data_IF_070582661054
#
_entry.id   IF_070582661054
#
_cell.length_a   1.000
_cell.length_b   1.000
_cell.length_c   1.000
_cell.angle_alpha   90.00
_cell.angle_beta   90.00
_cell.angle_gamma   90.00
#
_symmetry.space_group_name_H-M   'P 1'
#
loop_
_entity.id
_entity.type
_entity.pdbx_description
1 polymer ?
#
# COMPACT_ATOMS: atom_id res chain seq x y z
N UNK A 1 43.19 -17.54 -3.43
CA UNK A 1 41.59 -16.53 -3.51
C UNK A 1 41.70 -15.18 -3.06
N UNK A 2 42.47 -15.15 -2.17
CA UNK A 2 42.16 -13.82 -1.35
C UNK A 2 42.79 -12.56 -1.61
N UNK A 3 43.43 -12.77 -3.26
CA UNK A 3 44.04 -11.63 -3.45
C UNK A 3 43.10 -11.04 -4.56
N UNK A 4 42.10 -11.84 -5.17
CA UNK A 4 40.83 -11.27 -5.74
C UNK A 4 39.44 -10.84 -5.64
N UNK A 5 39.61 -10.88 -4.43
CA UNK A 5 38.53 -10.36 -3.32
C UNK A 5 39.25 -8.83 -2.84
N UNK A 6 40.12 -8.78 -2.68
CA UNK A 6 40.94 -7.26 -2.53
C UNK A 6 40.75 -6.28 -3.78
N UNK A 7 41.05 -6.91 -4.89
CA UNK A 7 40.36 -6.10 -6.19
C UNK A 7 39.27 -5.88 -6.68
N UNK A 8 38.43 -6.54 -5.88
CA UNK A 8 36.88 -6.31 -6.49
C UNK A 8 36.37 -5.55 -5.67
N UNK A 9 37.08 -5.19 -4.32
CA UNK A 9 36.33 -4.27 -3.06
C UNK A 9 37.09 -2.73 -3.44
N UNK A 10 38.41 -2.28 -4.04
CA UNK A 10 39.13 -1.74 -4.77
C UNK A 10 38.25 -0.93 -5.87
N UNK A 11 37.84 -1.74 -6.74
CA UNK A 11 37.32 -1.29 -8.10
C UNK A 11 35.71 -0.90 -7.60
N UNK A 12 35.37 -1.41 -6.50
CA UNK A 12 33.71 -1.03 -6.03
C UNK A 12 33.85 0.15 -5.54
N UNK A 13 34.50 0.51 -4.84
CA UNK A 13 34.62 1.67 -3.78
C UNK A 13 35.19 2.85 -5.13
N UNK A 14 35.96 2.79 -5.97
CA UNK A 14 36.19 3.30 -7.17
C UNK A 14 35.00 3.96 -7.67
N UNK A 15 33.82 2.50 -8.10
CA UNK A 15 32.96 3.21 -8.89
C UNK A 15 31.93 3.84 -8.11
N UNK A 16 31.78 3.64 -7.18
CA UNK A 16 30.78 4.67 -5.61
C UNK A 16 31.25 5.65 -5.87
N UNK A 17 32.54 6.32 -5.69
CA UNK A 17 33.39 7.57 -5.53
C UNK A 17 33.17 8.62 -6.74
N UNK A 18 33.06 7.71 -7.83
CA UNK A 18 32.74 8.11 -9.43
C UNK A 18 31.39 8.50 -9.86
N UNK A 19 30.42 7.30 -9.20
CA UNK A 19 28.74 7.75 -8.85
C UNK A 19 28.31 9.16 -7.95
N UNK A 20 29.31 9.37 -6.83
CA UNK A 20 28.91 10.51 -5.88
C UNK A 20 29.74 11.73 -6.44
N UNK A 21 30.93 11.82 -7.54
CA UNK A 21 31.52 13.05 -8.23
C UNK A 21 30.54 12.63 -8.98
N UNK A 22 30.01 12.09 -10.07
CA UNK A 22 29.13 12.49 -11.02
C UNK A 22 27.86 13.44 -10.21
N UNK A 23 27.27 12.83 -9.32
CA UNK A 23 26.22 13.13 -8.39
C UNK A 23 26.49 14.85 -8.03
N UNK A 24 27.53 14.78 -7.78
CA UNK A 24 27.84 16.34 -6.69
C UNK A 24 27.95 17.33 -8.55
N UNK A 25 28.60 16.67 -9.45
CA UNK A 25 28.82 17.73 -10.53
C UNK A 25 27.81 18.11 -11.07
N UNK A 26 26.95 16.87 -10.87
CA UNK A 26 25.26 16.88 -11.71
C UNK A 26 24.30 18.34 -10.51
N UNK A 27 24.93 18.17 -9.42
CA UNK A 27 24.34 19.13 -8.49
C UNK A 27 24.79 20.21 -8.68
N UNK A 28 26.50 20.68 -9.04
CA UNK A 28 26.78 21.58 -9.34
C UNK A 28 26.25 21.93 -10.88
N UNK A 29 26.08 21.31 -12.10
CA UNK A 29 26.05 22.06 -12.97
C UNK A 29 25.06 22.68 -13.26
N UNK A 30 23.81 22.11 -12.42
CA UNK A 30 22.23 22.09 -12.11
C UNK A 30 21.91 23.65 -11.64
N UNK A 31 23.14 24.20 -10.60
CA UNK A 31 22.95 25.25 -10.21
C UNK A 31 23.60 26.72 -11.05
N UNK A 32 24.42 26.50 -12.38
CA UNK A 32 24.39 26.83 -13.47
C UNK A 32 22.88 26.89 -14.80
N UNK A 33 22.62 26.30 -14.56
CA UNK A 33 21.60 25.70 -15.91
C UNK A 33 20.39 26.41 -15.14
N UNK A 34 20.03 26.59 -13.97
CA UNK A 34 19.12 27.79 -13.30
C UNK A 34 18.81 29.17 -14.10
N UNK A 35 19.91 29.39 -15.00
CA UNK A 35 20.30 30.83 -15.24
C UNK A 35 19.82 30.69 -16.80
N UNK A 36 19.91 29.24 -17.52
CA UNK A 36 19.69 29.67 -19.03
C UNK A 36 18.33 29.16 -19.19
N UNK A 37 17.02 29.69 -19.45
CA UNK A 37 15.78 28.80 -19.59
C UNK A 37 15.46 29.43 -21.04
N UNK A 38 16.37 28.04 -21.73
CA UNK A 38 15.70 28.09 -23.03
C UNK A 38 16.33 26.72 -23.76
N UNK A 39 15.43 25.80 -23.87
CA UNK A 39 15.38 24.49 -24.96
C UNK A 39 14.57 23.81 -25.39
N UNK A 40 14.14 24.02 -26.76
CA UNK A 40 13.52 22.67 -27.61
C UNK A 40 11.83 22.31 -27.11
N UNK A 41 11.00 22.77 -27.66
CA UNK A 41 9.52 22.05 -27.59
C UNK A 41 9.24 20.68 -28.95
N UNK A 42 8.53 19.70 -28.24
CA UNK A 42 7.93 18.94 -29.15
C UNK A 42 6.70 18.55 -28.51
N UNK A 43 5.68 19.38 -28.27
CA UNK A 43 4.59 19.07 -27.53
C UNK A 43 3.08 18.61 -28.44
N UNK A 44 3.06 17.53 -28.50
CA UNK A 44 1.46 16.87 -28.85
C UNK A 44 1.19 17.20 -27.60
N UNK A 45 -0.24 17.99 -27.22
CA UNK A 45 -0.76 18.24 -26.55
C UNK A 45 -1.41 17.23 -25.54
N UNK A 46 -0.75 16.78 -24.64
CA UNK A 46 -1.24 16.06 -23.62
C UNK A 46 -1.96 16.79 -22.44
N UNK A 47 -3.41 16.37 -22.63
CA UNK A 47 -4.31 16.69 -22.43
C UNK A 47 -4.17 15.88 -20.49
N UNK A 48 -3.45 17.23 -19.48
CA UNK A 48 -3.47 17.06 -18.12
C UNK A 48 -4.85 15.89 -17.08
N UNK A 49 -4.28 14.64 -17.15
CA UNK A 49 -4.85 13.65 -16.41
C UNK A 49 -5.72 14.44 -14.92
N UNK A 50 -6.83 14.49 -15.01
CA UNK A 50 -7.24 14.58 -14.03
C UNK A 50 -6.60 13.76 -12.73
N UNK A 51 -6.77 14.80 -11.51
CA UNK A 51 -6.28 14.07 -10.17
C UNK A 51 -7.59 13.35 -9.88
N UNK A 52 -7.28 12.43 -8.88
CA UNK A 52 -8.34 11.79 -8.07
C UNK A 52 -9.05 12.99 -6.87
N UNK A 53 -8.18 13.82 -6.64
CA UNK A 53 -8.53 14.94 -5.78
C UNK A 53 -9.66 15.68 -6.25
N UNK A 54 -9.34 16.00 -8.14
CA UNK A 54 -10.21 16.93 -8.50
C UNK A 54 -11.09 16.32 -8.49
N UNK A 55 -11.46 15.03 -9.34
CA UNK A 55 -12.49 13.97 -9.19
C UNK A 55 -13.62 14.26 -7.87
N UNK A 56 -13.01 13.76 -6.67
CA UNK A 56 -13.62 13.86 -5.27
C UNK A 56 -14.13 15.15 -5.13
N UNK A 57 -13.50 16.38 -5.52
CA UNK A 57 -14.16 18.05 -5.67
C UNK A 57 -15.34 17.84 -6.04
N UNK A 58 -15.31 17.13 -7.42
CA UNK A 58 -16.45 17.36 -8.00
C UNK A 58 -17.94 16.72 -7.58
N UNK A 59 -17.43 15.34 -7.07
CA UNK A 59 -18.22 14.66 -5.96
C UNK A 59 -18.41 15.21 -4.81
N UNK A 60 -18.12 15.91 -4.48
CA UNK A 60 -18.97 16.80 -3.23
C UNK A 60 -19.94 17.74 -4.08
N UNK A 61 -20.35 18.43 -5.24
CA UNK A 61 -20.86 19.62 -5.81
C UNK A 61 -21.56 19.26 -6.61
N UNK A 62 -21.57 17.75 -7.01
CA UNK A 62 -22.93 16.83 -8.10
C UNK A 62 -24.05 16.19 -7.66
N UNK A 63 -24.79 16.51 -7.77
CA UNK A 63 -25.79 15.91 -7.46
C UNK A 63 -25.81 14.73 -8.73
N UNK A 64 -25.34 14.27 -9.11
CA UNK A 64 -24.72 13.17 -9.90
C UNK A 64 -25.25 12.25 -9.49
N UNK A 65 -25.43 10.44 -10.22
CA UNK A 65 -25.75 9.33 -9.59
C UNK A 65 -23.99 8.94 -8.99
N UNK A 66 -24.13 9.15 -7.53
CA UNK A 66 -22.61 8.98 -7.36
C UNK A 66 -21.96 7.56 -7.57
N UNK A 67 -22.82 6.35 -7.57
CA UNK A 67 -22.06 4.77 -8.10
C UNK A 67 -21.17 5.39 -9.08
N UNK A 68 -21.90 5.99 -10.84
CA UNK A 68 -21.48 5.93 -11.81
C UNK A 68 -19.61 7.30 -11.70
N UNK A 69 -20.14 7.94 -10.20
CA UNK A 69 -19.04 8.62 -10.38
C UNK A 69 -17.99 7.69 -9.63
N UNK A 70 -18.47 6.47 -8.80
CA UNK A 70 -17.35 5.89 -7.81
C UNK A 70 -16.63 4.86 -9.49
N UNK A 71 -17.67 4.33 -9.70
CA UNK A 71 -17.00 3.49 -11.49
C UNK A 71 -16.26 3.86 -12.13
N UNK A 72 -16.48 5.63 -12.72
CA UNK A 72 -15.20 6.29 -13.07
C UNK A 72 -13.86 6.07 -12.86
N UNK A 73 -14.04 6.41 -11.52
CA UNK A 73 -12.61 6.73 -10.60
C UNK A 73 -12.31 4.99 -10.31
N UNK A 74 -12.81 4.36 -10.42
CA UNK A 74 -12.25 2.67 -10.52
C UNK A 74 -11.70 2.59 -11.63
N UNK A 75 -12.41 2.67 -13.10
CA UNK A 75 -11.86 2.75 -14.04
C UNK A 75 -10.39 3.97 -14.17
N UNK A 76 -10.42 5.18 -14.08
CA UNK A 76 -9.14 5.44 -14.13
C UNK A 76 -8.49 5.01 -13.28
N UNK A 77 -8.55 4.61 -12.21
CA UNK A 77 -7.35 3.78 -11.51
C UNK A 77 -7.02 2.56 -11.95
N UNK A 78 -7.65 1.68 -12.62
CA UNK A 78 -7.42 1.01 -13.51
C UNK A 78 -6.51 1.41 -14.64
N UNK A 79 -6.89 2.05 -15.18
CA UNK A 79 -6.11 2.74 -16.44
C UNK A 79 -4.76 3.22 -16.36
N UNK A 80 -4.60 3.49 -15.37
CA UNK A 80 -3.23 3.82 -14.85
C UNK A 80 -2.12 2.91 -14.73
N UNK A 81 -2.36 1.74 -14.83
CA UNK A 81 -1.69 0.52 -15.07
C UNK A 81 -1.45 0.33 -16.37
N UNK A 82 -1.53 0.85 -17.23
CA UNK A 82 -1.61 0.58 -19.19
C UNK A 82 -1.04 2.01 -19.06
N UNK A 83 -0.05 1.66 -20.63
CA UNK A 83 0.16 2.97 -21.25
C UNK A 83 0.45 2.10 -22.53
N UNK A 84 0.39 3.13 -24.02
CA UNK A 84 0.07 2.66 -25.56
C UNK A 84 0.18 4.15 -26.41
N UNK A 85 0.18 3.83 -27.73
CA UNK A 85 -0.54 4.54 -28.85
C UNK A 85 -1.99 4.57 -28.79
N UNK A 86 -2.85 5.17 -28.68
CA UNK A 86 -4.14 5.49 -28.65
C UNK A 86 -5.27 4.64 -26.80
N UNK A 87 -4.46 5.08 -26.59
CA UNK A 87 -4.86 5.41 -24.64
C UNK A 87 -5.65 6.65 -25.08
N UNK A 88 -7.03 6.46 -25.55
CA UNK A 88 -7.69 7.35 -25.51
C UNK A 88 -7.90 8.40 -24.47
N UNK A 89 -9.14 9.15 -24.18
CA UNK A 89 -8.96 9.90 -22.80
C UNK A 89 -9.32 9.16 -21.85
N UNK A 90 -9.22 9.15 -20.41
CA UNK A 90 -9.43 7.73 -19.38
C UNK A 90 -10.85 7.59 -19.47
N UNK A 91 -11.87 8.46 -19.68
CA UNK A 91 -13.43 8.07 -19.70
C UNK A 91 -13.47 7.54 -20.83
N UNK A 92 -12.85 6.62 -21.53
CA UNK A 92 -13.51 5.66 -22.48
C UNK A 92 -12.70 4.50 -22.69
N UNK A 93 -12.86 4.07 -21.19
CA UNK A 93 -11.48 3.03 -21.19
C UNK A 93 -12.11 1.88 -22.26
N UNK A 94 -13.50 1.60 -21.86
CA UNK A 94 -13.99 0.04 -23.22
C UNK A 94 -13.33 0.14 -24.49
N UNK A 95 -12.98 1.19 -24.98
CA UNK A 95 -12.58 1.41 -26.32
C UNK A 95 -11.05 1.04 -26.59
N UNK A 96 -10.32 1.58 -25.80
CA UNK A 96 -8.72 1.18 -26.06
C UNK A 96 -8.30 -0.14 -25.23
N UNK A 97 -9.01 -0.59 -24.04
CA UNK A 97 -8.57 -1.12 -23.11
C UNK A 97 -9.58 -2.71 -23.43
N UNK A 98 -8.69 -3.74 -24.22
CA UNK A 98 -9.24 -5.19 -24.19
C UNK A 98 -8.99 -6.09 -22.84
N UNK A 99 -9.90 -6.85 -22.76
CA UNK A 99 -9.65 -8.24 -21.95
C UNK A 99 -8.62 -8.93 -22.20
N UNK A 100 -7.64 -8.96 -22.71
CA UNK A 100 -6.35 -9.68 -22.70
C UNK A 100 -5.48 -8.99 -22.28
N UNK A 101 -5.27 -7.68 -22.32
CA UNK A 101 -4.76 -6.28 -21.62
C UNK A 101 -4.72 -6.47 -20.36
N UNK A 102 -6.10 -6.70 -19.75
CA UNK A 102 -5.67 -6.99 -18.39
C UNK A 102 -5.10 -8.85 -18.06
N UNK A 103 -5.62 -9.78 -18.62
CA UNK A 103 -5.22 -10.39 -18.49
C UNK A 103 -3.25 -10.71 -18.66
N UNK A 104 -2.50 -9.98 -19.60
CA UNK A 104 -1.19 -10.03 -19.72
C UNK A 104 -0.51 -8.99 -18.22
N UNK A 105 -1.21 -7.80 -18.07
CA UNK A 105 -1.10 -7.00 -16.32
C UNK A 105 -0.93 -8.70 -15.04
N UNK A 106 -2.24 -9.03 -15.21
CA UNK A 106 -2.16 -10.01 -14.27
C UNK A 106 -1.24 -10.75 -13.93
N UNK A 107 -0.65 -11.64 -15.10
CA UNK A 107 0.29 -12.75 -15.65
C UNK A 107 1.47 -12.06 -15.27
N UNK A 108 2.01 -10.91 -16.00
CA UNK A 108 3.08 -10.41 -15.86
C UNK A 108 3.16 -10.16 -14.05
N UNK A 109 2.63 -9.89 -13.21
CA UNK A 109 2.36 -9.26 -11.72
C UNK A 109 2.26 -10.45 -10.90
N UNK A 110 1.30 -11.68 -11.40
CA UNK A 110 1.16 -12.51 -10.14
C UNK A 110 1.90 -13.51 -10.50
N UNK A 111 2.40 -14.14 -11.83
CA UNK A 111 3.01 -15.05 -12.44
C UNK A 111 4.28 -15.04 -12.56
N UNK A 112 4.99 -14.04 -12.05
CA UNK A 112 6.90 -14.10 -12.22
C UNK A 112 7.10 -13.40 -13.62
N UNK A 113 6.26 -12.21 -14.02
CA UNK A 113 6.56 -12.01 -15.73
C UNK A 113 6.05 -13.05 -16.87
N UNK A 114 5.49 -14.15 -16.36
CA UNK A 114 4.97 -15.04 -17.27
C UNK A 114 3.60 -13.76 -18.19
N UNK A 115 4.20 -14.53 -19.46
CA UNK A 115 2.76 -14.35 -20.41
C UNK A 115 1.15 -15.33 -20.89
N UNK A 116 0.35 -15.01 -20.71
CA UNK A 116 -0.99 -15.63 -20.70
C UNK A 116 -1.00 -17.13 -21.62
N UNK A 117 0.22 -17.10 -22.66
CA UNK A 117 0.55 -18.02 -23.80
C UNK A 117 1.31 -18.76 -23.51
N UNK A 118 2.34 -18.78 -22.49
CA UNK A 118 3.22 -19.01 -21.81
C UNK A 118 2.76 -19.80 -20.67
N UNK A 119 1.68 -19.15 -19.82
CA UNK A 119 0.66 -20.09 -18.59
C UNK A 119 -0.01 -21.32 -19.41
N UNK A 120 -0.90 -20.55 -20.33
CA UNK A 120 -1.38 -21.63 -21.59
C UNK A 120 -1.16 -22.74 -22.06
N UNK A 121 -0.09 -23.12 -21.96
CA UNK A 121 1.07 -23.53 -22.84
C UNK A 121 1.76 -24.90 -21.49
N UNK A 122 2.40 -23.80 -20.19
CA UNK A 122 3.50 -24.63 -19.42
C UNK A 122 2.60 -24.88 -18.21
N UNK A 123 1.45 -24.44 -17.57
CA UNK A 123 0.88 -24.53 -16.87
C UNK A 123 -0.63 -24.65 -16.83
N UNK A 124 -1.62 -24.91 -17.68
CA UNK A 124 -3.07 -25.17 -17.45
C UNK A 124 -3.74 -24.52 -16.64
N UNK A 125 -3.59 -25.22 -15.39
CA UNK A 125 -3.92 -24.72 -13.89
C UNK A 125 -3.99 -23.52 -13.54
N UNK A 126 -2.73 -22.74 -13.80
CA UNK A 126 -2.13 -21.88 -13.60
C UNK A 126 -3.42 -20.55 -14.26
N UNK A 127 -3.00 -20.93 -16.10
CA UNK A 127 -3.77 -19.94 -16.76
C UNK A 127 -5.34 -19.86 -16.44
N UNK A 128 -6.30 -21.09 -15.91
CA UNK A 128 -7.12 -21.11 -15.09
C UNK A 128 -7.88 -20.29 -13.78
N UNK A 129 -6.35 -19.70 -13.23
CA UNK A 129 -6.28 -19.21 -12.00
C UNK A 129 -6.32 -17.79 -12.68
N UNK A 130 -5.38 -17.47 -13.35
CA UNK A 130 -5.05 -15.96 -14.35
C UNK A 130 -6.97 -15.69 -14.61
N UNK A 131 -7.26 -16.85 -15.30
CA UNK A 131 -8.83 -15.75 -16.19
C UNK A 131 -9.89 -15.54 -14.85
N UNK A 132 -9.57 -16.32 -13.71
CA UNK A 132 -10.34 -16.54 -12.36
C UNK A 132 -10.60 -14.76 -12.14
N UNK A 133 -8.71 -14.55 -11.79
CA UNK A 133 -8.48 -13.16 -11.61
C UNK A 133 -8.51 -12.26 -12.01
N UNK A 134 -8.71 -12.47 -13.47
CA UNK A 134 -9.25 -11.37 -14.52
C UNK A 134 -10.56 -10.61 -14.36
N UNK A 135 -11.12 -11.84 -14.23
CA UNK A 135 -12.44 -12.18 -14.25
C UNK A 135 -13.21 -11.12 -12.52
N UNK A 136 -12.38 -11.76 -11.71
CA UNK A 136 -12.82 -10.88 -10.72
C UNK A 136 -12.44 -9.42 -10.15
N UNK A 137 -11.49 -8.81 -11.47
CA UNK A 137 -10.73 -7.55 -11.61
C UNK A 137 -11.95 -7.05 -12.43
N UNK A 138 -12.36 -7.56 -13.37
CA UNK A 138 -13.23 -6.83 -14.28
C UNK A 138 -14.94 -6.73 -13.47
N UNK A 139 -14.99 -7.79 -12.70
CA UNK A 139 -16.32 -7.83 -11.99
C UNK A 139 -16.41 -6.91 -10.92
N UNK A 140 -15.50 -6.35 -10.31
CA UNK A 140 -15.18 -5.42 -9.06
C UNK A 140 -14.94 -4.56 -9.63
N UNK A 141 -14.62 -3.85 -10.83
CA UNK A 141 -14.47 -2.86 -11.29
C UNK A 141 -15.45 -2.32 -12.37
N UNK A 142 -16.39 -3.30 -12.64
CA UNK A 142 -17.83 -3.09 -13.19
C UNK A 142 -17.53 -3.28 -14.97
N UNK A 143 -16.67 -3.96 -15.21
CA UNK A 143 -15.92 -3.39 -16.74
C UNK A 143 -16.55 -5.05 -17.37
N UNK A 144 -17.35 -6.18 -16.72
CA UNK A 144 -17.44 -7.05 -17.40
C UNK A 144 -18.20 -7.50 -18.66
N UNK A 145 -18.40 -6.22 -19.15
CA UNK A 145 -18.21 -5.83 -20.62
C UNK A 145 -17.55 -5.44 -21.82
N UNK A 146 -16.42 -6.14 -21.43
CA UNK A 146 -14.91 -5.28 -21.59
C UNK A 146 -15.01 -6.42 -23.28
N UNK A 147 -14.29 -5.76 -24.33
CA UNK A 147 -14.48 -6.27 -25.28
C UNK A 147 -13.40 -7.56 -25.23
N UNK A 148 -13.51 -9.34 -26.17
CA UNK A 148 -12.77 -10.11 -26.04
C UNK A 148 -11.64 -9.65 -27.25
N UNK A 149 -9.98 -9.99 -26.64
CA UNK A 149 -9.26 -9.93 -27.35
C UNK A 149 -8.29 -8.98 -26.62
N UNK A 150 -6.69 -8.72 -27.48
CA UNK A 150 -5.22 -7.55 -27.09
C UNK A 150 -5.50 -7.14 -28.11
N UNK A 151 -5.66 -5.49 -27.67
CA UNK A 151 -5.32 -4.15 -28.16
C UNK A 151 -3.73 -4.02 -28.30
N UNK A 152 -3.02 -4.68 -29.34
CA UNK A 152 -1.17 -4.57 -29.28
C UNK A 152 -0.89 -3.14 -28.87
N UNK A 153 -1.36 -2.07 -29.27
CA UNK A 153 -1.16 -0.57 -28.47
C UNK A 153 -0.36 -0.40 -27.68
N UNK A 154 -1.65 -1.28 -26.41
CA UNK A 154 -2.23 -0.76 -24.99
C UNK A 154 -0.49 -1.90 -24.00
N UNK A 155 0.00 -1.25 -23.71
CA UNK A 155 0.95 -2.20 -22.86
C UNK A 155 0.63 -1.95 -21.10
N UNK A 156 0.78 -3.39 -20.55
CA UNK A 156 0.80 -2.99 -19.35
C UNK A 156 2.29 -2.97 -18.52
N UNK A 157 2.02 -1.61 -17.30
CA UNK A 157 3.20 -1.22 -16.52
C UNK A 157 3.65 -2.82 -15.92
N UNK A 158 5.13 -3.03 -16.44
CA UNK A 158 6.14 -3.83 -15.76
C UNK A 158 6.58 -3.21 -14.27
N UNK A 159 5.68 -3.28 -13.34
CA UNK A 159 6.13 -2.85 -12.07
C UNK A 159 7.19 -3.54 -11.51
N UNK A 160 7.62 -5.15 -11.72
CA UNK A 160 8.25 -5.76 -11.49
C UNK A 160 9.87 -5.60 -12.72
N UNK A 161 9.99 -4.99 -13.21
CA UNK A 161 10.89 -4.34 -14.52
C UNK A 161 11.82 -3.17 -13.58
N UNK A 162 11.78 -3.61 -12.33
CA UNK A 162 13.07 -2.86 -11.51
C UNK A 162 13.99 -3.53 -12.34
N UNK A 163 14.62 -2.68 -12.87
CA UNK A 163 16.27 -3.56 -13.83
C UNK A 163 17.19 -3.91 -12.33
N UNK A 164 17.24 -3.87 -11.35
CA UNK A 164 17.75 -4.18 -10.30
C UNK A 164 17.27 -5.20 -9.36
N UNK A 165 17.39 -6.45 -9.65
CA UNK A 165 16.94 -8.02 -8.72
C UNK A 165 16.78 -7.11 -7.46
N UNK A 166 15.65 -7.74 -6.69
CA UNK A 166 16.34 -7.88 -5.51
C UNK A 166 17.04 -8.43 -4.72
N UNK A 167 17.41 -9.66 -5.17
CA UNK A 167 18.03 -10.58 -4.44
C UNK A 167 19.61 -10.53 -3.87
N UNK A 168 20.20 -9.60 -4.31
CA UNK A 168 21.34 -9.20 -4.33
C UNK A 168 21.85 -7.47 -4.37
N UNK A 169 20.82 -7.09 -3.65
CA UNK A 169 21.57 -5.54 -3.27
C UNK A 169 22.61 -5.59 -2.09
N UNK A 170 24.05 -4.85 -2.23
CA UNK A 170 24.69 -4.80 -0.84
C UNK A 170 24.43 -3.95 0.01
N UNK A 171 24.46 -4.77 1.05
CA UNK A 171 24.35 -3.51 2.71
C UNK A 171 24.44 -2.14 2.28
N UNK A 172 25.57 -1.73 1.21
CA UNK A 172 25.71 -0.21 0.89
C UNK A 172 24.55 -0.03 0.21
N UNK A 173 24.24 -0.36 -0.61
CA UNK A 173 22.89 -0.25 -1.77
C UNK A 173 21.82 0.49 -0.59
N UNK A 174 21.13 -0.70 0.75
CA UNK A 174 20.78 -0.53 1.61
C UNK A 174 20.52 1.02 2.27
N UNK A 175 22.19 0.62 2.48
CA UNK A 175 22.61 2.48 3.39
C UNK A 175 22.56 3.82 2.87
N UNK A 176 22.95 3.26 1.43
CA UNK A 176 22.64 4.49 0.43
C UNK A 176 21.04 4.67 0.20
N UNK A 177 20.76 3.90 -0.46
CA UNK A 177 19.04 4.54 -0.08
C UNK A 177 18.03 4.72 0.94
N UNK A 178 18.62 3.93 2.24
CA UNK A 178 17.77 4.40 3.42
C UNK A 178 18.27 5.37 4.20
N UNK A 179 19.55 5.74 4.18
CA UNK A 179 20.00 7.07 4.81
C UNK A 179 20.54 7.89 3.91
N UNK A 180 21.49 7.99 2.97
CA UNK A 180 22.02 9.01 1.75
C UNK A 180 20.08 9.24 1.07
N UNK A 181 19.74 8.69 0.72
CA UNK A 181 18.43 9.42 -0.21
C UNK A 181 17.14 9.77 0.55
N UNK A 182 16.91 10.01 1.36
CA UNK A 182 16.15 10.19 2.27
C UNK A 182 16.88 12.01 2.84
N UNK A 183 18.10 11.41 3.05
CA UNK A 183 19.10 13.13 3.72
C UNK A 183 19.56 13.86 1.77
N UNK A 184 19.44 13.93 1.30
CA UNK A 184 19.84 14.48 0.05
C UNK A 184 18.47 14.83 -0.84
N UNK A 185 17.20 13.97 -0.24
CA UNK A 185 15.60 14.41 -0.80
C UNK A 185 15.40 15.82 0.76
N UNK A 186 15.99 14.75 1.65
CA UNK A 186 15.71 15.91 2.42
C UNK A 186 15.64 17.50 2.35
N UNK A 187 17.25 17.69 1.68
CA UNK A 187 18.17 18.82 1.29
C UNK A 187 17.91 19.21 0.10
N UNK A 188 17.15 18.70 -0.74
CA UNK A 188 16.60 19.06 -2.33
C UNK A 188 15.27 19.21 -1.64
N UNK A 189 14.50 18.96 -1.26
CA UNK A 189 12.93 19.73 -1.23
C UNK A 189 12.95 20.91 -0.16
N UNK A 190 14.28 21.12 1.05
CA UNK A 190 14.46 21.84 1.71
C UNK A 190 14.88 23.43 0.57
N UNK A 191 15.59 23.04 -0.20
CA UNK A 191 16.11 23.93 -0.93
C UNK A 191 15.27 24.35 -2.09
N UNK A 192 14.76 23.55 -2.33
CA UNK A 192 13.31 23.82 -3.02
C UNK A 192 12.20 24.82 -2.73
N UNK A 193 12.14 24.92 -1.17
CA UNK A 193 11.17 25.94 -0.70
C UNK A 193 10.43 24.85 -0.03
N UNK A 194 10.18 23.42 0.37
CA UNK A 194 9.42 23.03 0.56
C UNK A 194 9.87 22.52 1.97
N UNK A 195 8.64 22.82 3.38
CA UNK A 195 9.19 22.47 4.98
C UNK A 195 8.42 20.83 5.08
N UNK A 196 9.18 20.35 5.84
CA UNK A 196 8.23 19.20 6.22
C UNK A 196 7.48 19.37 7.37
N UNK A 197 5.98 19.43 6.88
CA UNK A 197 4.80 19.00 8.39
C UNK A 197 4.59 18.05 8.43
N UNK A 198 4.03 17.80 9.71
CA UNK A 198 3.36 16.38 10.18
C UNK A 198 2.02 16.50 10.64
N UNK A 199 1.21 15.67 10.38
CA UNK A 199 -0.18 15.88 10.79
C UNK A 199 -0.88 14.76 11.34
N UNK A 200 -0.36 14.62 12.50
CA UNK A 200 -0.32 13.31 13.55
C UNK A 200 0.49 12.11 13.24
N UNK A 201 0.36 11.00 12.70
CA UNK A 201 0.67 9.91 11.87
C UNK A 201 1.63 10.05 10.76
N UNK A 202 1.27 11.54 9.48
CA UNK A 202 1.65 11.48 8.63
C UNK A 202 2.54 12.60 8.46
N UNK A 203 3.59 12.50 7.55
CA UNK A 203 5.04 13.41 7.34
C UNK A 203 4.61 13.76 6.01
N UNK A 204 4.40 15.06 5.73
CA UNK A 204 4.30 15.49 4.06
C UNK A 204 5.51 16.17 3.65
N UNK A 205 5.48 16.93 2.42
CA UNK A 205 6.40 18.30 1.91
C UNK A 205 5.26 19.12 1.57
N UNK A 206 5.68 20.31 2.48
CA UNK A 206 4.40 21.63 1.57
C UNK A 206 5.19 22.75 1.93
N UNK A 207 5.09 22.89 0.37
CA UNK A 207 5.84 24.20 -0.09
C UNK A 207 4.71 25.45 0.41
N UNK A 208 5.21 26.62 1.20
CA UNK A 208 4.43 27.40 0.96
C UNK A 208 4.44 28.45 -0.27
N UNK A 209 2.85 27.76 -0.56
CA UNK A 209 2.14 28.88 -1.64
C UNK A 209 3.11 30.17 -0.65
N UNK A 210 4.04 30.65 -1.82
CA UNK A 210 4.31 32.39 -1.91
C UNK A 210 3.31 32.88 -2.74
N UNK A 211 1.95 33.42 -1.41
CA UNK A 211 1.09 34.44 -2.07
C UNK A 211 1.66 35.60 -2.72
N UNK A 212 2.62 35.51 -3.26
CA UNK A 212 2.81 36.59 -4.53
C UNK A 212 1.02 36.79 -5.10
N UNK A 213 0.18 37.83 -4.37
CA UNK A 213 -0.76 38.51 -4.84
C UNK A 213 -0.69 38.90 -6.35
N UNK A 214 -0.15 38.11 -7.39
CA UNK A 214 -0.41 38.94 -8.19
C UNK A 214 -1.25 38.80 -9.18
N UNK A 215 -1.86 40.46 -9.02
CA UNK A 215 -2.76 40.99 -9.69
C UNK A 215 -3.76 40.92 -10.94
N UNK A 216 -2.48 39.74 -11.64
CA UNK A 216 -3.06 39.13 -12.64
C UNK A 216 -3.14 37.77 -13.42
N UNK A 217 -2.79 36.85 -11.95
CA UNK A 217 -2.84 35.77 -12.38
C UNK A 217 -4.62 35.35 -12.29
N UNK A 218 -4.62 35.58 -13.63
CA UNK A 218 -6.15 34.65 -14.18
C UNK A 218 -6.01 32.84 -14.40
N UNK A 219 -6.88 32.30 -14.48
CA UNK A 219 -7.16 31.28 -14.50
C UNK A 219 -6.61 30.69 -15.57
N UNK A 220 -5.46 29.68 -15.52
CA UNK A 220 -4.76 28.99 -16.60
C UNK A 220 -3.34 28.44 -16.33
N UNK A 221 -3.07 27.48 -15.33
CA UNK A 221 -2.58 26.42 -15.72
C UNK A 221 -1.95 25.49 -14.68
N UNK A 222 -2.43 24.42 -14.84
CA UNK A 222 -1.78 23.15 -13.87
C UNK A 222 -0.36 22.86 -13.55
N UNK A 223 0.63 22.56 -12.52
CA UNK A 223 1.44 21.72 -12.81
C UNK A 223 1.59 20.87 -12.45
N UNK A 224 2.63 19.65 -13.25
CA UNK A 224 2.14 18.23 -13.45
C UNK A 224 3.07 17.91 -11.65
N UNK A 225 2.19 16.58 -11.57
CA UNK A 225 2.51 15.74 -10.14
C UNK A 225 3.19 14.49 -10.33
N UNK A 226 3.88 14.41 -9.42
CA UNK A 226 5.15 13.03 -9.29
C UNK A 226 4.06 11.68 -9.07
N UNK A 227 4.59 10.63 -9.31
CA UNK A 227 3.68 9.26 -9.37
C UNK A 227 3.87 8.89 -8.03
N UNK A 228 2.95 8.73 -7.34
CA UNK A 228 2.65 7.81 -5.84
C UNK A 228 3.34 6.59 -6.16
N UNK A 229 3.77 5.71 -4.74
CA UNK A 229 4.56 4.69 -5.02
C UNK A 229 3.49 3.73 -5.16
N UNK A 230 3.80 2.19 -5.51
CA UNK A 230 3.52 1.54 -6.36
C UNK A 230 2.60 0.61 -5.65
N UNK A 231 1.38 1.33 -5.18
CA UNK A 231 0.41 -0.32 -4.30
C UNK A 231 0.25 -1.18 -4.80
N UNK A 232 1.12 -2.43 -4.07
CA UNK A 232 0.43 -3.23 -4.40
C UNK A 232 -0.53 -4.18 -4.84
N UNK A 233 -1.24 -4.38 -6.13
CA UNK A 233 -2.49 -4.62 -6.03
C UNK A 233 -3.24 -5.75 -5.44
N UNK A 234 -2.11 -6.41 -5.38
CA UNK A 234 -2.28 -8.22 -4.25
C UNK A 234 -2.46 -7.59 -2.89
N UNK A 235 -2.23 -6.37 -2.38
CA UNK A 235 -2.98 -5.63 -1.12
C UNK A 235 -4.07 -5.08 -1.60
N UNK A 236 -3.86 -4.32 -2.11
CA UNK A 236 -5.50 -3.70 -3.08
C UNK A 236 -6.85 -4.39 -2.42
N UNK A 237 -6.75 -5.63 -3.66
CA UNK A 237 -8.00 -6.71 -3.85
C UNK A 237 -8.20 -7.27 -2.69
N UNK A 238 -6.79 -7.82 -1.39
CA UNK A 238 -7.17 -8.07 -0.63
C UNK A 238 -7.87 -7.29 0.62
N UNK A 239 -7.85 -5.66 0.68
CA UNK A 239 -8.36 -4.92 1.24
C UNK A 239 -9.73 -4.52 0.51
N UNK A 240 -9.77 -4.71 -0.32
CA UNK A 240 -11.12 -4.10 -1.09
C UNK A 240 -12.05 -5.42 -0.53
N UNK A 241 -11.85 -7.24 -0.72
CA UNK A 241 -12.39 -8.30 -0.20
C UNK A 241 -12.77 -7.86 1.27
N UNK A 242 -11.67 -7.74 2.18
CA UNK A 242 -12.16 -8.02 3.49
C UNK A 242 -12.65 -6.51 4.20
N UNK A 243 -12.75 -5.97 3.27
CA UNK A 243 -13.31 -4.18 3.74
C UNK A 243 -15.07 -5.09 3.17
N UNK A 244 -15.52 -5.55 1.91
CA UNK A 244 -16.35 -6.18 1.68
C UNK A 244 -17.30 -6.99 2.13
N UNK A 245 -16.69 -8.20 2.83
CA UNK A 245 -16.77 -9.17 3.71
C UNK A 245 -17.62 -8.49 4.88
N UNK A 246 -16.75 -7.69 5.95
CA UNK A 246 -16.43 -7.02 6.97
C UNK A 246 -17.88 -5.99 6.81
N UNK A 247 -18.14 -4.89 5.66
CA UNK A 247 -19.67 -4.58 5.50
C UNK A 247 -20.38 -5.03 5.11
N UNK A 248 -20.90 -6.44 5.09
CA UNK A 248 -21.75 -7.25 4.87
C UNK A 248 -22.38 -8.09 6.12
N UNK A 249 -20.79 -8.17 6.84
CA UNK A 249 -21.62 -8.65 8.14
C UNK A 249 -21.40 -7.41 9.08
N UNK A 250 -20.64 -6.63 9.78
CA UNK A 250 -21.09 -5.91 10.33
C UNK A 250 -22.25 -5.50 11.31
N UNK A 251 -23.33 -5.15 10.32
CA UNK A 251 -24.70 -5.26 11.38
C UNK A 251 -25.10 -6.33 12.26
N UNK A 252 -24.14 -7.85 11.96
CA UNK A 252 -24.69 -8.70 12.83
C UNK A 252 -23.50 -9.02 13.60
N UNK A 253 -21.79 -8.50 13.59
CA UNK A 253 -21.19 -8.45 14.42
C UNK A 253 -21.16 -7.28 15.38
N UNK A 254 -21.59 -6.22 15.25
CA UNK A 254 -21.75 -5.40 16.22
C UNK A 254 -22.97 -5.69 17.15
N UNK A 255 -23.96 -6.83 17.30
CA UNK A 255 -24.39 -7.09 18.65
C UNK A 255 -23.16 -7.83 19.43
N UNK A 256 -22.22 -9.18 18.74
CA UNK A 256 -21.32 -9.71 19.40
C UNK A 256 -20.19 -8.97 20.18
N UNK A 257 -19.70 -7.71 19.71
CA UNK A 257 -19.02 -6.51 19.86
C UNK A 257 -19.87 -6.46 21.51
N UNK A 258 -20.64 -5.50 21.43
CA UNK A 258 -21.24 -5.27 22.16
C UNK A 258 -21.57 -5.83 23.22
N UNK A 259 -21.93 -7.42 22.91
CA UNK A 259 -21.91 -8.10 24.12
C UNK A 259 -20.42 -8.68 24.82
N UNK A 260 -19.45 -8.31 24.04
CA UNK A 260 -18.44 -8.45 25.16
C UNK A 260 -18.05 -7.06 25.55
N UNK A 261 -18.48 -6.18 25.13
CA UNK A 261 -17.77 -4.38 25.63
C UNK A 261 -16.89 -4.08 24.94
N UNK A 262 -16.66 -4.60 23.64
CA UNK A 262 -15.82 -4.02 22.72
C UNK A 262 -16.48 -2.67 21.49
N UNK A 263 -15.64 -1.52 22.05
CA UNK A 263 -16.35 -0.55 21.27
C UNK A 263 -15.50 0.02 20.28
N UNK A 264 -14.34 0.12 19.87
CA UNK A 264 -13.46 0.57 19.32
C UNK A 264 -13.05 0.22 17.67
N UNK A 265 -13.94 -1.41 17.17
CA UNK A 265 -13.90 -1.64 16.13
C UNK A 265 -15.26 -1.65 15.71
N UNK A 266 -15.76 -0.79 14.11
CA UNK A 266 -16.87 -1.20 14.04
C UNK A 266 -18.14 -0.98 14.54
N UNK A 267 -18.34 -0.23 15.82
CA UNK A 267 -19.19 1.01 16.56
C UNK A 267 -18.75 2.22 16.19
N UNK A 268 -20.34 2.68 15.47
CA UNK A 268 -20.05 4.16 14.81
C UNK A 268 -20.39 4.81 16.58
N UNK A 269 -19.69 6.09 16.52
CA UNK A 269 -19.43 6.72 18.02
C UNK A 269 -18.86 6.18 19.20
N UNK A 270 -18.03 5.31 18.86
CA UNK A 270 -17.82 4.12 20.01
C UNK A 270 -16.74 4.79 20.86
N UNK A 271 -15.82 5.69 20.78
CA UNK A 271 -14.85 6.66 21.03
C UNK A 271 -15.56 7.10 22.29
N UNK A 272 -16.64 8.18 21.61
CA UNK A 272 -17.44 8.90 22.24
C UNK A 272 -18.07 8.23 23.27
N UNK A 273 -18.69 6.83 22.91
CA UNK A 273 -19.05 6.11 24.15
C UNK A 273 -18.83 5.67 25.15
N UNK A 274 -17.19 5.45 24.91
CA UNK A 274 -16.38 5.36 26.06
C UNK A 274 -15.91 5.94 26.69
N UNK A 275 -15.93 7.43 26.34
CA UNK A 275 -15.90 8.64 27.33
C UNK A 275 -16.78 8.94 27.74
N UNK A 276 -18.26 8.69 27.68
CA UNK A 276 -19.31 9.29 27.91
C UNK A 276 -19.54 8.06 29.23
N UNK A 277 -19.42 6.75 29.18
CA UNK A 277 -19.53 5.40 30.13
C UNK A 277 -18.38 5.70 31.20
N UNK A 278 -17.16 5.97 30.81
CA UNK A 278 -15.79 6.38 32.04
C UNK A 278 -16.83 6.97 32.43
N UNK A 279 -16.99 8.41 32.22
CA UNK A 279 -17.82 9.44 33.09
C UNK A 279 -18.72 9.35 33.84
N UNK A 280 -19.87 8.87 33.37
CA UNK A 280 -21.13 8.14 34.14
C UNK A 280 -20.56 7.24 34.97
N UNK A 281 -19.76 6.07 34.91
CA UNK A 281 -19.00 5.35 36.07
C UNK A 281 -18.60 6.48 37.51
N UNK A 282 -17.76 7.14 36.51
CA UNK A 282 -16.34 7.81 37.71
C UNK A 282 -17.93 8.90 38.26
N UNK A 283 -19.10 9.59 37.88
CA UNK A 283 -19.68 10.39 38.17
C UNK A 283 -20.50 9.57 39.58
N UNK A 284 -21.25 8.02 39.47
CA UNK A 284 -21.41 7.46 39.90
C UNK A 284 -20.76 7.06 41.71
N UNK A 285 -19.42 6.81 40.76
CA UNK A 285 -18.38 6.79 42.39
C UNK A 285 -18.47 7.83 43.16
N UNK A 286 -18.27 9.03 42.43
CA UNK A 286 -17.94 10.15 43.65
C UNK A 286 -19.35 10.36 44.16
N UNK A 287 -20.66 9.74 43.48
CA UNK A 287 -21.55 10.52 44.66
C UNK A 287 -22.38 8.93 45.73
N UNK A 288 -20.60 7.83 45.33
CA UNK A 288 -21.31 7.04 46.35
C UNK A 288 -22.87 6.30 46.18
N UNK A 289 -23.03 5.89 44.78
CA UNK A 289 -24.02 4.96 44.15
C UNK A 289 -23.50 4.01 43.43
N UNK A 290 -22.20 3.43 43.84
CA UNK A 290 -21.38 2.24 43.18
C UNK A 290 -20.42 1.99 44.71
N UNK A 291 -20.52 0.51 44.57
CA UNK A 291 -19.56 0.03 45.43
C UNK A 291 -18.32 0.59 45.15
N UNK A 292 -16.87 0.79 45.83
CA UNK A 292 -15.54 1.15 45.89
C UNK A 292 -14.86 0.22 44.37
N UNK A 293 -14.40 1.24 43.62
CA UNK A 293 -14.11 0.89 42.36
C UNK A 293 -12.47 1.14 42.54
N UNK A 294 -12.21 -0.04 41.47
CA UNK A 294 -10.59 0.48 41.18
C UNK A 294 -10.45 0.56 39.52
N UNK A 295 -9.67 1.19 39.16
CA UNK A 295 -9.49 1.59 37.44
C UNK A 295 -8.07 0.82 36.73
N UNK A 296 -7.77 0.31 36.18
CA UNK A 296 -7.12 -0.38 35.03
C UNK A 296 -6.59 0.34 34.01
N UNK A 297 -5.43 0.67 34.11
CA UNK A 297 -5.42 1.07 32.56
C UNK A 297 -4.27 0.24 32.17
N UNK A 298 -4.68 -0.98 31.06
CA UNK A 298 -4.43 -2.20 30.19
C UNK A 298 -4.17 -1.76 28.91
N UNK A 299 -2.88 -2.11 28.42
CA UNK A 299 -2.41 -1.65 27.53
C UNK A 299 -1.66 -3.42 26.59
N UNK A 300 -1.93 -3.51 25.46
CA UNK A 300 -1.15 -4.62 24.80
C UNK A 300 0.36 -4.40 24.36
N UNK A 301 0.99 -4.89 24.53
CA UNK A 301 2.15 -4.66 24.09
C UNK A 301 2.40 -5.49 22.26
N UNK A 302 1.92 -4.53 21.33
CA UNK A 302 2.08 -5.33 20.04
C UNK A 302 1.00 -6.11 19.59
N UNK A 303 -0.44 -6.04 20.18
CA UNK A 303 -1.36 -6.61 20.05
C UNK A 303 -1.22 -7.45 18.28
N UNK A 304 -1.32 -6.33 17.45
CA UNK A 304 -1.03 -6.97 15.58
C UNK A 304 -0.16 -8.15 15.79
N UNK A 305 0.53 -7.89 16.43
CA UNK A 305 2.46 -8.76 16.17
C UNK A 305 2.36 -10.32 17.55
N UNK A 306 1.47 -9.81 18.50
CA UNK A 306 1.71 -10.54 19.32
C UNK A 306 0.80 -11.70 19.18
N UNK A 307 -0.45 -11.76 18.40
CA UNK A 307 -1.88 -12.33 18.59
C UNK A 307 -1.39 -13.90 17.83
N UNK A 308 -1.16 -15.19 18.18
CA UNK A 308 -1.40 -16.75 17.46
C UNK A 308 -2.54 -16.71 16.53
N UNK A 309 -2.16 -16.90 15.44
CA UNK A 309 -3.19 -16.87 14.04
C UNK A 309 -4.21 -18.20 14.82
N UNK A 310 -4.01 -19.14 15.47
CA UNK A 310 -5.09 -20.42 15.51
C UNK A 310 -5.67 -19.69 16.40
N UNK A 311 -5.49 -18.53 17.29
CA UNK A 311 -6.96 -18.64 17.93
C UNK A 311 -7.48 -17.67 17.30
N UNK A 312 -6.71 -16.40 16.40
CA UNK A 312 -7.07 -15.63 15.29
C UNK A 312 -8.54 -16.57 14.43
N UNK A 313 -8.27 -17.70 13.86
CA UNK A 313 -9.22 -18.41 12.83
C UNK A 313 -9.84 -18.97 13.88
N UNK A 314 -9.50 -19.33 14.73
CA UNK A 314 -11.05 -19.82 15.62
C UNK A 314 -11.93 -18.96 16.26
N UNK A 315 -11.60 -17.93 16.66
CA UNK A 315 -12.67 -16.53 17.07
C UNK A 315 -13.50 -15.85 15.64
N UNK A 316 -12.24 -16.24 14.36
CA UNK A 316 -13.04 -16.07 13.18
C UNK A 316 -14.44 -17.16 12.86
N UNK A 317 -13.86 -18.49 12.87
CA UNK A 317 -14.80 -19.45 12.63
C UNK A 317 -16.22 -19.61 13.62
N UNK A 318 -15.67 -19.04 14.66
CA UNK A 318 -16.93 -19.07 15.65
C UNK A 318 -18.08 -17.70 15.53
N UNK A 319 -17.55 -16.77 15.34
CA UNK A 319 -18.28 -15.36 15.53
C UNK A 319 -18.31 -14.45 13.83
N UNK A 320 -17.18 -14.82 12.90
CA UNK A 320 -17.70 -14.26 11.28
C UNK A 320 -16.97 -15.21 10.60
N UNK A 321 -18.08 -16.73 10.12
CA UNK A 321 -17.68 -17.63 9.59
C UNK A 321 -17.27 -17.98 8.08
N UNK A 322 -18.09 -16.01 7.50
CA UNK A 322 -18.31 -16.27 6.32
C UNK A 322 -16.67 -15.48 5.69
N UNK A 323 -15.96 -15.15 6.54
CA UNK A 323 -14.69 -14.53 6.31
C UNK A 323 -13.46 -15.47 6.61
N UNK A 324 -14.02 -17.09 7.17
CA UNK A 324 -13.22 -17.88 7.58
C UNK A 324 -12.38 -18.51 6.19
N UNK A 325 -12.81 -18.84 5.20
CA UNK A 325 -12.14 -19.11 4.27
C UNK A 325 -11.47 -18.70 3.39
N UNK A 326 -11.48 -16.78 3.76
CA UNK A 326 -10.91 -15.83 3.21
C UNK A 326 -9.19 -15.99 4.37
N UNK A 327 -9.50 -15.97 5.39
CA UNK A 327 -8.76 -15.14 6.42
C UNK A 327 -7.67 -16.70 6.21
N UNK A 328 -8.34 -17.99 6.52
CA UNK A 328 -7.38 -19.19 6.33
C UNK A 328 -6.37 -19.39 4.63
N UNK A 329 -6.88 -18.33 3.60
CA UNK A 329 -6.13 -18.62 2.68
C UNK A 329 -5.14 -17.00 2.75
N UNK A 330 -5.20 -16.06 3.23
CA UNK A 330 -4.49 -15.22 3.46
C UNK A 330 -3.34 -15.55 4.54
N UNK A 331 -3.79 -16.25 5.23
CA UNK A 331 -2.67 -16.93 6.43
C UNK A 331 -2.31 -18.53 6.42
N UNK A 332 -2.87 -18.94 5.11
CA UNK A 332 -2.04 -20.27 4.54
C UNK A 332 -0.60 -19.56 4.14
N UNK A 333 0.38 -20.33 4.93
CA UNK A 333 1.57 -20.37 4.60
C UNK A 333 1.85 -20.13 3.13
N UNK A 334 2.32 -19.67 2.52
CA UNK A 334 3.01 -19.68 1.15
C UNK A 334 3.84 -20.92 1.64
N UNK A 335 3.45 -22.14 1.34
CA UNK A 335 4.34 -23.42 1.21
C UNK A 335 5.69 -23.15 0.70
N UNK A 336 6.86 -22.53 1.10
CA UNK A 336 8.22 -22.57 0.82
C UNK A 336 8.40 -23.35 0.14
N UNK A 337 8.14 -23.29 -1.66
CA UNK A 337 9.11 -24.08 -2.09
C UNK A 337 10.10 -24.87 -1.82
N UNK A 338 10.78 -25.71 -1.02
CA UNK A 338 11.81 -26.08 -0.15
C UNK A 338 12.52 -26.56 -0.86
N UNK A 339 12.63 -26.23 -2.12
CA UNK A 339 13.60 -26.45 -3.53
C UNK A 339 14.92 -25.97 -3.18
N UNK A 340 15.28 -24.60 -2.22
CA UNK A 340 16.32 -23.71 -2.18
C UNK A 340 16.90 -23.61 -0.88
N UNK A 341 17.01 -24.91 0.20
CA UNK A 341 17.64 -24.54 1.18
C UNK A 341 18.80 -24.63 2.09
N UNK A 342 18.74 -23.03 2.19
CA UNK A 342 20.65 -22.55 2.21
C UNK A 342 20.72 -23.24 3.57
N UNK A 343 21.87 -23.66 4.34
CA UNK A 343 22.34 -24.42 5.11
C UNK A 343 22.03 -23.05 6.71
N UNK A 344 20.99 -23.64 7.28
CA UNK A 344 20.38 -23.07 8.46
C UNK A 344 21.58 -22.40 9.66
N UNK A 345 21.57 -21.55 9.75
CA UNK A 345 22.69 -21.09 11.09
C UNK A 345 21.10 -20.98 12.45
N UNK A 346 21.44 -21.12 13.09
CA UNK A 346 20.84 -20.89 14.57
C UNK A 346 20.56 -20.06 14.76
N UNK A 347 19.22 -19.57 15.02
CA UNK A 347 18.66 -18.15 15.82
C UNK A 347 18.70 -17.91 17.15
N UNK A 348 19.09 -16.77 17.70
CA UNK A 348 18.95 -16.42 19.18
C UNK A 348 17.71 -16.42 19.94
N UNK A 349 16.98 -16.78 18.73
CA UNK A 349 15.02 -16.04 18.86
C UNK A 349 14.32 -17.64 20.07
N UNK A 350 15.37 -18.76 20.01
CA UNK A 350 15.08 -19.91 20.22
C UNK A 350 14.58 -19.61 22.03
N UNK A 351 16.05 -18.73 22.67
CA UNK A 351 15.97 -18.78 23.81
C UNK A 351 14.71 -18.04 24.87
N UNK A 352 14.09 -16.92 24.12
CA UNK A 352 13.45 -16.20 24.36
C UNK A 352 11.96 -16.92 24.43
N UNK A 353 11.74 -17.75 24.01
CA UNK A 353 10.30 -18.59 24.12
C UNK A 353 10.41 -19.49 25.68
N UNK A 354 11.67 -19.57 25.91
CA UNK A 354 11.30 -20.37 27.30
C UNK A 354 11.10 -19.40 28.47
N UNK A 355 11.95 -18.36 28.57
CA UNK A 355 11.05 -16.92 29.44
C UNK A 355 9.90 -16.84 29.48
N UNK A 356 8.81 -16.74 28.42
CA UNK A 356 7.32 -16.30 28.54
C UNK A 356 6.38 -17.36 28.74
N UNK A 357 6.80 -18.69 28.80
CA UNK A 357 5.41 -19.64 29.19
C UNK A 357 5.56 -19.62 31.01
N UNK A 358 6.85 -19.83 31.24
CA UNK A 358 7.00 -19.75 32.42
C UNK A 358 6.72 -18.64 33.36
N UNK A 359 6.50 -17.14 33.01
CA UNK A 359 5.69 -15.97 33.41
C UNK A 359 4.15 -15.70 33.24
N UNK A 360 3.49 -16.51 32.18
CA UNK A 360 1.95 -16.86 31.53
C UNK A 360 1.37 -17.58 32.94
N UNK A 361 2.26 -19.19 33.10
CA UNK A 361 1.59 -20.10 33.91
C UNK A 361 1.47 -19.14 35.12
N UNK A 362 2.86 -18.31 35.98
CA UNK A 362 2.38 -17.97 37.22
C UNK A 362 1.47 -16.80 37.20
N UNK A 363 0.98 -15.77 35.89
CA UNK A 363 -0.62 -15.09 36.71
C UNK A 363 -1.79 -15.94 36.33
N UNK A 364 -1.82 -16.71 36.01
CA UNK A 364 -3.13 -17.69 35.69
C UNK A 364 -3.34 -18.48 37.19
N UNK A 365 -2.33 -18.74 38.03
CA UNK A 365 -2.30 -19.61 39.81
C UNK A 365 -2.54 -18.66 40.64
N UNK A 366 -2.11 -16.73 40.21
CA UNK A 366 -3.19 -15.96 41.32
C UNK A 366 -4.61 -15.47 41.21
N UNK A 367 -4.91 -15.55 39.58
CA UNK A 367 -6.38 -15.14 39.36
C UNK A 367 -7.46 -16.27 40.05
N UNK A 368 -7.01 -17.18 40.27
CA UNK A 368 -8.11 -18.42 40.91
C UNK A 368 -7.81 -19.25 42.47
N UNK A 369 -7.00 -18.09 43.36
CA UNK A 369 -7.52 -18.14 44.66
C UNK A 369 -7.56 -16.64 45.48
#
# INVERSE_FOLDING_TARGET
>A
MDVIMLCMGALEIRLLLLLLLLLLLLLLSSGTLARSGSFLGLGAAVRPQESVEDLLKHMEGSHGNLEEELQRLRWHELATFFHGQGRGDADDILNWLQRDNVQDWIAHYWFRGATPDELRKDSPEQFQELRCLAELVLQTSGLQNMREGRNPDVQAYRVFSDPLPVVHRPLLVYAGTSLLCPLISYKVMQWLGFHRERSGGLCYWKRPRRIDVDPRDDVSAPRPRRAPPPHRIGEFLRSAQAKHTLRAAAPRLRGTFRAMHQWGVETPGGAEALVHWRNTIETLVLRGCTPLMVAFDLDLANMFGGIEWPEIRAAVHRHFPEAAPWVTWCHAEPKQSSSLAAPSIPSPAAQVRETSTALHSACWAWATA
#
